data_IF_092295708130
#
_entry.id   IF_092295708130
#
_cell.length_a   1.000
_cell.length_b   1.000
_cell.length_c   1.000
_cell.angle_alpha   90.00
_cell.angle_beta   90.00
_cell.angle_gamma   90.00
#
_symmetry.space_group_name_H-M   'P 1'
#
loop_
_entity.id
_entity.type
_entity.pdbx_description
1 polymer ?
#
# COMPACT_ATOMS: atom_id res chain seq x y z
N UNK A 1 4.51 5.22 -6.60
CA UNK A 1 3.51 4.82 -5.03
C UNK A 1 3.63 6.04 -3.87
N UNK A 2 2.26 6.08 -3.78
CA UNK A 2 2.30 6.83 -1.82
C UNK A 2 0.97 6.45 -1.58
N UNK A 3 1.21 6.88 -0.29
CA UNK A 3 -0.21 6.78 0.53
C UNK A 3 -0.59 8.13 1.82
N UNK A 4 -1.55 7.92 1.97
CA UNK A 4 -1.82 8.70 3.10
C UNK A 4 -1.04 8.02 4.32
N UNK A 5 -0.25 8.91 5.20
CA UNK A 5 1.22 8.18 6.14
C UNK A 5 2.05 7.37 5.96
N UNK A 6 2.22 6.39 6.07
CA UNK A 6 3.15 5.59 5.87
C UNK A 6 3.19 4.24 5.15
N UNK A 7 3.82 3.67 4.15
CA UNK A 7 3.33 2.54 3.19
C UNK A 7 4.96 1.56 3.74
N UNK A 8 4.51 0.06 3.65
CA UNK A 8 5.75 -0.74 3.48
C UNK A 8 5.40 -1.92 2.22
N UNK A 9 5.91 -1.66 1.43
CA UNK A 9 5.92 -2.34 -0.52
C UNK A 9 6.42 -3.63 0.02
N UNK A 10 5.73 -4.80 -0.23
CA UNK A 10 6.45 -6.04 -1.42
C UNK A 10 5.90 -6.69 -2.69
N UNK A 11 6.40 -6.91 -3.30
CA UNK A 11 6.83 -7.58 -4.41
C UNK A 11 6.93 -9.05 -4.58
N UNK A 12 6.29 -10.09 -4.37
CA UNK A 12 6.04 -11.57 -4.07
C UNK A 12 6.87 -12.04 -3.15
N UNK A 13 6.13 -11.47 -1.64
CA UNK A 13 6.76 -11.65 -0.51
C UNK A 13 7.91 -11.00 -0.03
N UNK A 14 8.91 -10.45 -1.21
CA UNK A 14 10.02 -9.18 -0.78
C UNK A 14 9.71 -7.84 -0.66
N UNK A 15 10.37 -7.80 0.15
CA UNK A 15 10.43 -6.11 0.99
C UNK A 15 11.31 -5.60 -0.07
N UNK A 16 10.48 -4.48 -0.73
CA UNK A 16 10.94 -3.38 -1.94
C UNK A 16 11.79 -1.96 -0.98
N UNK A 17 10.66 -1.12 -0.30
CA UNK A 17 11.14 -0.41 0.81
C UNK A 17 9.63 -0.11 1.65
N UNK A 18 9.80 1.36 2.00
CA UNK A 18 9.12 2.11 2.77
C UNK A 18 8.88 3.65 2.52
N UNK A 19 7.83 3.99 2.62
CA UNK A 19 7.87 5.53 2.00
C UNK A 19 6.23 6.46 2.13
N UNK A 20 5.90 6.74 1.57
CA UNK A 20 6.79 7.59 1.01
C UNK A 20 7.26 8.84 1.83
N UNK A 21 8.55 9.51 1.27
CA UNK A 21 8.84 10.38 1.46
C UNK A 21 8.03 11.56 2.62
N UNK A 22 8.17 11.98 3.60
CA UNK A 22 7.48 13.26 4.16
C UNK A 22 7.05 14.22 3.27
N UNK A 23 6.47 14.63 3.44
CA UNK A 23 5.50 15.73 2.74
C UNK A 23 4.53 16.30 3.25
N UNK A 24 4.00 17.40 2.74
CA UNK A 24 3.28 18.44 3.38
C UNK A 24 1.97 17.88 2.45
N UNK A 25 0.63 17.12 3.29
CA UNK A 25 -0.47 17.02 2.50
C UNK A 25 -0.62 17.55 0.77
N UNK A 26 -0.96 18.61 0.93
CA UNK A 26 -1.27 19.54 0.20
C UNK A 26 -0.11 19.24 -0.71
N UNK A 27 1.08 18.61 -1.04
CA UNK A 27 1.89 18.34 -1.78
C UNK A 27 2.50 17.38 -1.91
N UNK A 28 1.64 16.50 -1.78
CA UNK A 28 1.88 14.91 -1.69
C UNK A 28 3.25 14.29 -2.42
N UNK A 29 4.01 13.84 -2.07
CA UNK A 29 5.14 12.96 -2.75
C UNK A 29 4.79 11.76 -3.36
N UNK A 30 5.81 11.57 -4.36
CA UNK A 30 4.99 10.00 -5.03
C UNK A 30 6.81 9.18 -5.57
N UNK A 31 6.54 8.54 -4.66
CA UNK A 31 8.20 7.21 -4.92
C UNK A 31 8.13 6.77 -5.95
N UNK A 32 9.25 6.97 -7.18
CA UNK A 32 9.23 6.00 -8.13
C UNK A 32 10.60 4.78 -7.35
N UNK A 33 10.53 3.60 -7.77
CA UNK A 33 10.88 2.90 -7.54
C UNK A 33 11.12 1.83 -8.43
N UNK A 34 12.38 1.46 -8.93
CA UNK A 34 12.87 0.23 -9.97
C UNK A 34 12.44 -1.15 -9.90
N UNK A 35 11.53 -1.44 -9.87
CA UNK A 35 11.21 -3.14 -9.55
C UNK A 35 11.35 -4.04 -10.57
N UNK A 36 12.31 -4.10 -11.81
CA UNK A 36 12.56 -5.24 -12.86
C UNK A 36 13.14 -6.69 -11.88
N UNK A 37 14.14 -6.20 -11.18
CA UNK A 37 14.87 -7.44 -10.21
C UNK A 37 13.69 -8.12 -9.00
N UNK A 38 12.14 -8.01 -9.19
CA UNK A 38 11.51 -8.46 -8.22
C UNK A 38 10.37 -8.95 -9.07
N UNK A 39 10.24 -8.55 -10.30
CA UNK A 39 8.87 -9.23 -10.99
C UNK A 39 9.70 -10.87 -11.50
N UNK A 40 8.84 -11.34 -11.56
CA UNK A 40 8.86 -13.05 -12.47
C UNK A 40 8.11 -13.18 -13.99
N UNK A 41 8.30 -13.88 -14.73
CA UNK A 41 7.65 -14.60 -15.58
C UNK A 41 6.20 -14.59 -15.16
N UNK A 42 4.95 -14.38 -15.77
CA UNK A 42 3.44 -14.92 -15.13
C UNK A 42 3.14 -13.62 -14.27
N UNK A 43 2.57 -14.34 -13.28
CA UNK A 43 1.51 -13.40 -12.43
C UNK A 43 2.67 -13.03 -11.40
N UNK A 44 2.13 -11.83 -10.85
CA UNK A 44 3.08 -11.36 -9.86
C UNK A 44 2.22 -10.93 -8.68
N UNK A 45 2.68 -10.78 -7.52
CA UNK A 45 1.56 -10.29 -6.25
C UNK A 45 2.43 -8.70 -5.97
N UNK A 46 1.77 -7.97 -5.37
CA UNK A 46 2.03 -6.81 -4.78
C UNK A 46 0.84 -6.56 -3.56
N UNK A 47 2.01 -6.50 -2.05
CA UNK A 47 1.37 -6.06 -1.08
C UNK A 47 1.37 -4.92 -0.62
N UNK A 48 1.31 -4.10 -0.40
CA UNK A 48 0.98 -2.78 0.41
C UNK A 48 0.48 -3.10 1.68
N UNK A 49 1.37 -2.64 2.82
CA UNK A 49 1.02 -2.47 4.30
C UNK A 49 0.68 -0.86 4.72
N UNK A 50 -0.13 0.43 4.48
CA UNK A 50 -0.59 1.19 5.19
C UNK A 50 -0.85 1.71 6.50
N UNK A 51 0.16 2.03 7.19
CA UNK A 51 -0.10 2.89 8.55
C UNK A 51 -0.58 4.39 8.56
N UNK A 52 -1.56 4.79 8.67
CA UNK A 52 -2.04 6.09 9.33
C UNK A 52 -2.13 6.47 10.53
N UNK A 53 -1.75 7.64 10.96
CA UNK A 53 -1.75 8.26 12.24
C UNK A 53 -2.96 8.38 12.75
N UNK A 54 -3.96 9.42 11.51
CA UNK A 54 -4.80 9.95 12.53
C UNK A 54 -4.65 11.07 12.89
N UNK A 55 -3.40 11.41 13.57
CA UNK A 55 -3.21 12.49 14.53
C UNK A 55 -2.09 13.15 13.91
N UNK A 56 -1.78 14.50 14.05
CA UNK A 56 -0.44 15.12 13.86
C UNK A 56 0.34 14.77 14.27
N UNK A 57 1.82 14.55 13.48
CA UNK A 57 2.95 13.94 14.08
C UNK A 57 4.24 14.48 13.53
N UNK A 58 5.62 14.84 13.84
CA UNK A 58 7.10 15.75 13.59
C UNK A 58 6.65 14.99 12.05
N UNK A 59 6.42 14.55 11.85
CA UNK A 59 6.68 13.68 9.88
C UNK A 59 5.17 13.34 9.43
N UNK A 60 3.94 13.60 9.93
CA UNK A 60 2.61 13.66 9.64
C UNK A 60 1.79 14.35 9.85
N UNK A 61 0.84 14.85 9.07
CA UNK A 61 -0.39 16.16 9.51
C UNK A 61 -1.56 15.70 8.86
N UNK A 62 -2.55 15.48 9.41
CA UNK A 62 -4.06 14.83 9.18
C UNK A 62 -4.30 15.99 7.72
N UNK A 63 -4.98 15.47 6.80
CA UNK A 63 -5.82 16.22 6.02
C UNK A 63 -6.62 17.33 6.33
N UNK A 64 -6.52 18.47 6.08
CA UNK A 64 -7.41 19.60 7.05
C UNK A 64 -8.14 19.97 5.50
N UNK A 65 -8.35 19.64 4.78
CA UNK A 65 -9.33 19.30 3.53
C UNK A 65 -10.69 19.77 4.44
N UNK A 66 -11.53 20.45 2.82
CA UNK A 66 -13.30 20.24 3.49
C UNK A 66 -13.51 19.21 3.53
N UNK A 67 -13.14 18.16 2.53
CA UNK A 67 -13.28 16.50 2.28
C UNK A 67 -12.94 15.92 3.21
N UNK A 68 -11.97 16.04 4.51
CA UNK A 68 -11.87 14.91 5.22
C UNK A 68 -12.61 14.40 6.01
N UNK A 69 -13.76 15.07 6.12
CA UNK A 69 -15.02 15.05 7.28
C UNK A 69 -15.88 13.91 6.19
N UNK A 70 -15.83 13.63 4.87
CA UNK A 70 -16.62 12.92 3.73
C UNK A 70 -15.79 11.84 3.77
N UNK A 71 -14.83 11.71 3.34
CA UNK A 71 -13.46 10.51 2.57
C UNK A 71 -13.00 9.92 4.11
N UNK A 72 -12.80 10.80 5.53
CA UNK A 72 -11.75 10.26 6.31
C UNK A 72 -10.05 10.77 6.00
N UNK A 73 -9.24 9.66 6.60
CA UNK A 73 -7.65 9.53 6.68
C UNK A 73 -7.70 8.78 5.94
N UNK A 74 -6.89 8.25 5.43
CA UNK A 74 -6.25 6.84 4.46
C UNK A 74 -5.99 6.86 3.04
N UNK A 75 -5.69 6.45 2.16
CA UNK A 75 -5.58 5.99 1.10
C UNK A 75 -3.69 5.30 0.26
N UNK A 76 -4.34 5.10 -0.98
CA UNK A 76 -3.16 4.35 -1.57
C UNK A 76 -3.34 4.64 -3.24
N UNK A 77 -2.61 5.65 -3.91
CA UNK A 77 -1.44 5.42 -5.05
C UNK A 77 -1.05 4.80 -5.46
N UNK A 78 -0.79 3.83 -6.07
CA UNK A 78 0.12 2.65 -6.64
C UNK A 78 -0.22 2.77 -8.38
N UNK A 79 1.05 2.90 -8.85
CA UNK A 79 0.77 2.64 -10.30
C UNK A 79 2.28 1.82 -10.62
N UNK A 80 2.40 1.06 -11.60
CA UNK A 80 3.39 0.01 -12.24
C UNK A 80 3.59 0.67 -13.83
N UNK A 81 4.30 0.74 -14.14
CA UNK A 81 4.72 0.49 -15.74
C UNK A 81 5.85 -0.65 -16.11
N UNK A 82 5.28 -1.78 -16.84
CA UNK A 82 6.14 -2.85 -17.22
C UNK A 82 6.36 -2.27 -18.83
N UNK A 83 6.88 -3.15 -19.19
CA UNK A 83 7.92 -3.77 -20.76
C UNK A 83 7.20 -5.07 -21.06
N UNK A 84 6.14 -5.42 -21.59
CA UNK A 84 6.16 -6.97 -21.88
C UNK A 84 5.62 -6.81 -23.47
N UNK A 85 6.29 -8.01 -23.75
CA UNK A 85 6.67 -8.00 -25.51
C UNK A 85 6.82 -7.12 -26.11
N UNK A 86 7.51 -6.03 -26.08
CA UNK A 86 7.63 -4.15 -26.26
C UNK A 86 6.37 -3.32 -26.78
N UNK A 87 5.63 -3.49 -25.24
CA UNK A 87 4.84 -2.86 -25.48
C UNK A 87 4.64 -2.55 -23.52
N UNK A 88 4.50 -1.07 -23.45
CA UNK A 88 4.60 -0.77 -22.26
C UNK A 88 2.95 -0.96 -21.68
N UNK A 89 2.96 -2.04 -20.66
CA UNK A 89 1.53 -1.86 -20.35
C UNK A 89 1.44 -1.15 -18.48
N UNK A 90 0.24 -0.76 -18.08
CA UNK A 90 0.33 0.31 -17.39
C UNK A 90 -0.65 -0.39 -16.16
N UNK A 91 -0.47 -0.73 -14.77
CA UNK A 91 -1.41 -0.99 -13.70
C UNK A 91 -1.84 -0.40 -12.98
N UNK A 92 -2.48 0.02 -12.03
CA UNK A 92 -3.11 0.97 -10.95
C UNK A 92 -3.63 -0.31 -9.94
N UNK A 93 -3.52 1.13 -8.59
CA UNK A 93 -4.58 0.70 -7.30
C UNK A 93 -5.89 0.85 -7.86
N UNK A 94 -6.57 -0.23 -7.20
CA UNK A 94 -7.87 -0.43 -7.93
C UNK A 94 -9.16 -0.94 -6.96
N UNK A 95 -10.56 -0.97 -7.81
CA UNK A 95 -11.18 -2.08 -6.71
C UNK A 95 -10.96 -3.27 -6.75
N UNK A 96 -10.28 -3.90 -7.62
CA UNK A 96 -10.20 -5.43 -7.53
C UNK A 96 -8.95 -5.57 -6.05
N UNK A 97 -7.99 -4.64 -5.66
CA UNK A 97 -7.48 -4.51 -4.83
C UNK A 97 -8.00 -5.21 -3.43
N UNK A 98 -7.72 -6.18 -3.06
CA UNK A 98 -7.92 -6.58 -1.90
C UNK A 98 -7.36 -5.90 -0.44
N UNK A 99 -8.45 -5.66 0.37
CA UNK A 99 -8.19 -4.71 1.48
C UNK A 99 -8.51 -5.50 2.76
N UNK A 100 -7.79 -5.66 3.73
CA UNK A 100 -8.04 -5.91 5.01
C UNK A 100 -7.70 -4.91 6.21
N UNK A 101 -8.47 -4.19 7.07
CA UNK A 101 -8.40 -4.22 8.26
C UNK A 101 -8.02 -4.40 9.41
N UNK A 102 -6.90 -5.49 9.85
CA UNK A 102 -6.59 -6.40 10.03
C UNK A 102 -6.71 -5.98 11.86
N UNK A 103 -6.91 -6.95 12.79
CA UNK A 103 -7.48 -6.28 14.50
C UNK A 103 -5.78 -6.93 15.31
N UNK A 104 -4.99 -6.87 14.33
CA UNK A 104 -3.99 -7.43 14.78
C UNK A 104 -2.87 -6.44 15.67
N UNK A 105 -3.22 -5.13 15.13
CA UNK A 105 -3.15 -3.99 15.85
C UNK A 105 -3.36 -3.30 16.60
N UNK A 106 -3.45 -2.81 18.12
CA UNK A 106 -3.99 -2.13 18.92
C UNK A 106 -4.30 -0.81 18.38
N UNK A 107 -5.54 -0.30 18.30
CA UNK A 107 -5.85 1.01 17.92
C UNK A 107 -5.72 1.97 19.16
N UNK A 108 -6.29 1.89 20.35
CA UNK A 108 -6.06 2.40 21.05
C UNK A 108 -4.98 2.84 21.99
N UNK A 109 -4.05 3.27 21.66
CA UNK A 109 -2.69 3.31 22.17
C UNK A 109 -2.76 4.46 22.82
N UNK A 110 -1.95 5.44 23.62
CA UNK A 110 -1.60 6.44 24.23
C UNK A 110 -0.41 6.84 22.70
N UNK A 111 -0.25 8.15 22.46
CA UNK A 111 1.23 8.29 22.12
C UNK A 111 2.30 8.55 23.21
N UNK A 112 3.24 8.12 22.54
CA UNK A 112 4.39 8.20 23.49
C UNK A 112 5.15 10.09 23.67
N UNK A 113 4.56 10.44 22.53
CA UNK A 113 5.23 11.92 23.12
C UNK A 113 4.67 12.82 22.03
N UNK A 114 4.40 14.17 21.78
CA UNK A 114 3.93 15.06 20.82
C UNK A 114 4.65 14.92 19.13
N UNK A 115 5.49 14.62 18.87
CA UNK A 115 5.90 14.29 17.74
C UNK A 115 6.56 13.25 17.42
N UNK A 116 6.23 12.04 18.06
CA UNK A 116 6.35 10.45 17.65
C UNK A 116 5.42 9.63 17.73
N UNK A 117 5.47 8.87 16.78
CA UNK A 117 4.28 8.02 16.50
C UNK A 117 3.79 6.37 17.91
N UNK A 118 2.79 5.80 17.62
CA UNK A 118 2.44 5.39 18.72
C UNK A 118 3.44 4.03 19.24
N UNK A 119 3.76 3.76 20.22
CA UNK A 119 4.13 2.91 20.33
C UNK A 119 3.30 1.23 19.82
N UNK A 120 4.14 0.35 19.00
CA UNK A 120 3.45 -0.26 18.50
C UNK A 120 2.66 -2.02 19.18
N UNK A 121 1.47 -2.11 19.35
CA UNK A 121 1.46 -3.32 20.45
C UNK A 121 0.64 -4.12 19.45
N UNK A 122 1.21 -5.47 19.04
CA UNK A 122 0.94 -6.36 17.55
C UNK A 122 0.40 -7.82 18.77
N UNK A 123 -0.52 -8.44 17.97
CA UNK A 123 -0.75 -9.71 18.20
C UNK A 123 -0.82 -10.26 16.96
N UNK A 124 0.95 -11.14 17.26
CA UNK A 124 0.97 -11.62 15.37
C UNK A 124 0.54 -13.55 15.55
N UNK A 125 -0.41 -13.69 16.64
CA UNK A 125 -1.36 -14.75 16.95
C UNK A 125 -2.59 -14.31 15.63
N UNK A 126 -2.87 -13.31 15.47
CA UNK A 126 -3.62 -12.77 14.23
C UNK A 126 -3.33 -12.19 13.24
N UNK A 127 -2.20 -11.73 13.04
CA UNK A 127 -1.74 -11.56 11.98
C UNK A 127 -1.49 -12.32 10.48
N UNK A 128 -2.37 -11.95 9.20
CA UNK A 128 -2.04 -12.95 8.41
C UNK A 128 -0.94 -13.34 8.08
N UNK A 129 -0.64 -14.87 8.07
CA UNK A 129 0.64 -15.05 7.79
C UNK A 129 0.98 -15.04 6.10
N UNK A 130 2.05 -14.50 5.81
CA UNK A 130 2.71 -14.64 4.74
C UNK A 130 1.82 -13.48 3.26
N UNK A 131 0.50 -13.02 4.04
CA UNK A 131 -0.22 -12.43 2.92
C UNK A 131 0.56 -11.54 1.79
N UNK A 132 1.68 -11.03 2.11
CA UNK A 132 2.46 -10.59 0.73
C UNK A 132 2.75 -11.74 -0.72
N UNK A 133 2.53 -13.00 0.15
CA UNK A 133 3.10 -14.22 -0.98
C UNK A 133 1.84 -14.15 -2.27
N UNK A 134 2.14 -14.52 -3.59
CA UNK A 134 1.27 -14.43 -4.28
C UNK A 134 -0.17 -16.37 -4.00
N UNK A 135 0.48 -16.78 -3.13
CA UNK A 135 -0.08 -18.15 -3.26
C UNK A 135 -1.01 -17.99 -1.56
N UNK A 136 -1.25 -16.52 -1.31
CA UNK A 136 -2.09 -16.54 -0.50
C UNK A 136 -3.66 -16.49 -0.24
N UNK A 137 -4.70 -17.00 0.08
CA UNK A 137 -5.62 -17.26 -0.08
C UNK A 137 -6.19 -15.77 0.23
N UNK A 138 -6.81 -15.08 -0.64
CA UNK A 138 -7.60 -13.46 0.15
C UNK A 138 -9.23 -13.19 -0.48
N UNK A 139 -9.44 -14.60 -0.29
CA UNK A 139 -11.11 -14.33 -0.81
C UNK A 139 -11.75 -13.92 0.03
N UNK A 140 -11.64 -14.18 1.15
CA UNK A 140 -12.87 -13.31 2.62
C UNK A 140 -12.18 -11.91 2.78
N UNK A 141 -10.92 -11.04 2.17
CA UNK A 141 -10.98 -9.45 1.60
C UNK A 141 -11.37 -8.72 1.05
N UNK A 142 -12.17 -7.64 1.63
CA UNK A 142 -12.75 -6.74 0.93
C UNK A 142 -12.46 -6.25 -0.05
N UNK A 143 -13.17 -6.19 -1.28
CA UNK A 143 -12.45 -5.05 -2.24
C UNK A 143 -12.40 -3.73 -1.79
N UNK A 144 -11.20 -3.08 -2.47
CA UNK A 144 -10.93 -1.70 -2.33
C UNK A 144 -12.49 -0.85 -3.14
N UNK A 145 -12.70 0.19 -2.18
CA UNK A 145 -13.73 1.39 -2.76
C UNK A 145 -12.73 2.18 -3.34
N UNK A 146 -12.87 2.78 -4.39
CA UNK A 146 -12.01 3.58 -5.63
C UNK A 146 -13.34 4.85 -5.86
N UNK A 147 -12.95 5.48 -6.46
CA UNK A 147 -13.29 6.63 -7.53
C UNK A 147 -12.40 5.93 -9.00
N UNK A 148 -12.82 4.79 -9.59
CA UNK A 148 -12.21 3.60 -10.59
C UNK A 148 -11.04 3.83 -10.95
N UNK A 149 -10.71 2.39 -12.06
CA UNK A 149 -10.67 1.08 -12.11
C UNK A 149 -9.52 0.86 -12.86
N UNK A 150 -8.92 -0.42 -12.93
CA UNK A 150 -7.40 -1.08 -13.02
C UNK A 150 -7.90 -2.79 -13.74
N UNK A 151 -7.05 -3.52 -13.79
CA UNK A 151 -6.88 -4.59 -14.84
C UNK A 151 -5.79 -5.51 -14.33
N UNK A 152 -5.88 -7.18 -14.03
CA UNK A 152 -4.75 -7.82 -13.57
C UNK A 152 -3.34 -7.96 -14.85
N UNK A 153 -2.32 -7.85 -14.71
CA UNK A 153 -1.41 -8.04 -15.41
C UNK A 153 -0.60 -9.39 -15.52
N UNK A 154 -0.66 -10.21 -16.62
CA UNK A 154 -0.31 -10.94 -17.56
C UNK A 154 0.77 -11.63 -17.72
N UNK A 155 1.93 -11.41 -17.32
CA UNK A 155 3.32 -11.18 -17.83
C UNK A 155 3.72 -12.90 -18.78
N UNK A 156 3.19 -12.86 -20.09
CA UNK A 156 3.33 -13.37 -21.02
C UNK A 156 4.77 -13.02 -21.55
N UNK A 157 6.28 -13.83 -21.00
CA UNK A 157 7.60 -13.94 -21.27
C UNK A 157 7.85 -14.53 -22.34
N UNK A 158 7.44 -14.28 -24.04
CA UNK A 158 8.11 -15.18 -24.93
C UNK A 158 9.54 -15.31 -25.10
N UNK A 159 10.34 -16.34 -24.72
CA UNK A 159 11.43 -16.50 -25.11
C UNK A 159 11.88 -16.40 -26.56
N UNK A 160 12.96 -15.32 -26.90
CA UNK A 160 14.15 -15.82 -27.99
C UNK A 160 14.72 -17.39 -28.11
#
# INVERSE_FOLDING_TARGET
ITCDGKYKLWINGKAIGYGPYRSNPNFQRIDEIEISEFLKKGANQIAVLVHVPGVDLAWYEVNKSAWQTVFGDGGLYCEISAQVNGKTKISGSDESWKIVDTTAWTKEIPLSGWGQDFIEELDARVLPKDWQSLEYDDMDWARGNISKPTFVVEIGCTTR
#
